data_IF_406387357087
#
_entry.id   IF_406387357087
#
_cell.length_a   1.000
_cell.length_b   1.000
_cell.length_c   1.000
_cell.angle_alpha   90.00
_cell.angle_beta   90.00
_cell.angle_gamma   90.00
#
_symmetry.space_group_name_H-M   'P 1'
#
loop_
_entity.id
_entity.type
_entity.pdbx_description
1 polymer ?
#
# COMPACT_ATOMS: atom_id res chain seq x y z
N UNK A 1 -49.11 -12.63 -0.51
CA UNK A 1 -47.68 -12.60 -0.55
C UNK A 1 -47.49 -11.32 0.52
N UNK A 2 -46.41 -11.84 1.23
CA UNK A 2 -45.99 -11.33 2.66
C UNK A 2 -44.74 -10.30 2.47
N UNK A 3 -45.28 -9.16 2.88
CA UNK A 3 -44.50 -7.82 2.49
C UNK A 3 -42.89 -8.09 3.58
N UNK A 4 -42.09 -8.57 3.40
CA UNK A 4 -41.00 -8.94 3.85
C UNK A 4 -40.25 -7.61 4.03
N UNK A 5 -40.57 -6.90 5.19
CA UNK A 5 -39.83 -5.58 5.62
C UNK A 5 -38.19 -5.58 5.60
N UNK A 6 -37.84 -4.99 4.35
CA UNK A 6 -36.31 -5.39 4.57
C UNK A 6 -35.54 -4.60 5.65
N UNK A 7 -35.11 -5.19 6.27
CA UNK A 7 -34.49 -4.95 7.79
C UNK A 7 -33.23 -4.32 7.45
N UNK A 8 -32.44 -3.47 7.22
CA UNK A 8 -31.20 -3.18 6.88
C UNK A 8 -30.53 -3.24 8.27
N UNK A 9 -29.98 -4.40 8.61
CA UNK A 9 -29.02 -4.66 9.59
C UNK A 9 -27.06 -3.79 8.93
N UNK A 10 -26.87 -3.51 9.75
CA UNK A 10 -25.14 -3.15 9.95
C UNK A 10 -24.84 -4.20 9.78
N UNK A 11 -23.71 -3.90 9.64
CA UNK A 11 -22.41 -5.30 10.35
C UNK A 11 -22.10 -4.89 11.85
N UNK A 12 -22.25 -6.11 12.49
CA UNK A 12 -21.57 -5.63 14.06
C UNK A 12 -20.12 -5.43 13.63
N UNK A 13 -19.38 -5.25 15.32
CA UNK A 13 -18.11 -5.15 15.10
C UNK A 13 -17.50 -6.48 14.75
N UNK A 14 -17.89 -7.69 15.23
CA UNK A 14 -17.48 -9.20 14.94
C UNK A 14 -17.29 -9.76 13.29
N UNK A 15 -18.16 -9.00 12.83
CA UNK A 15 -18.50 -9.21 11.26
C UNK A 15 -17.52 -8.29 10.70
N UNK A 16 -17.34 -7.16 10.96
CA UNK A 16 -16.27 -6.43 10.36
C UNK A 16 -14.22 -7.08 10.52
N UNK A 17 -14.79 -7.02 12.26
CA UNK A 17 -13.28 -8.15 12.43
C UNK A 17 -12.67 -9.47 11.34
N UNK A 18 -13.60 -10.11 11.17
CA UNK A 18 -14.07 -11.26 10.23
C UNK A 18 -13.48 -10.91 9.02
N UNK A 19 -14.09 -9.77 8.60
CA UNK A 19 -13.91 -9.38 7.14
C UNK A 19 -12.72 -8.95 6.90
N UNK A 20 -11.67 -7.90 8.01
CA UNK A 20 -10.57 -7.93 8.40
C UNK A 20 -9.66 -8.87 8.09
N UNK A 21 -9.52 -10.48 8.89
CA UNK A 21 -9.11 -10.99 9.07
C UNK A 21 -9.13 -11.62 8.03
N UNK A 22 -10.08 -12.39 6.98
CA UNK A 22 -10.08 -13.01 5.80
C UNK A 22 -9.64 -12.07 4.75
N UNK A 23 -9.70 -10.90 4.95
CA UNK A 23 -8.71 -10.13 3.36
C UNK A 23 -7.19 -10.40 4.12
N UNK A 24 -7.14 -10.32 5.15
CA UNK A 24 -5.19 -10.51 5.23
C UNK A 24 -5.17 -11.68 4.85
N UNK A 25 -6.24 -12.80 4.70
CA UNK A 25 -5.93 -14.30 4.27
C UNK A 25 -6.26 -14.06 2.79
N UNK A 26 -5.98 -13.30 2.17
CA UNK A 26 -6.56 -13.55 0.48
C UNK A 26 -7.87 -14.07 0.14
N UNK A 27 -8.27 -14.43 1.10
CA UNK A 27 -10.23 -14.67 0.83
C UNK A 27 -10.60 -13.95 -0.26
N UNK A 28 -11.83 -14.18 -0.88
CA UNK A 28 -12.38 -13.69 -1.98
C UNK A 28 -13.75 -12.94 -1.12
N UNK A 29 -14.35 -11.75 -1.90
CA UNK A 29 -15.20 -10.79 -1.23
C UNK A 29 -16.89 -12.51 -1.08
N UNK A 30 -16.59 -13.37 -1.73
CA UNK A 30 -17.83 -14.25 -2.46
C UNK A 30 -17.20 -15.04 -1.39
N UNK A 31 -16.37 -15.27 -0.45
CA UNK A 31 -15.75 -16.64 -0.04
C UNK A 31 -16.26 -15.79 2.03
N UNK A 32 -16.33 -14.48 2.02
CA UNK A 32 -16.02 -13.87 3.04
C UNK A 32 -18.14 -13.75 3.15
N UNK A 33 -18.54 -13.05 1.92
CA UNK A 33 -20.16 -13.26 2.11
C UNK A 33 -20.75 -14.53 2.73
N UNK A 34 -20.48 -15.40 1.80
CA UNK A 34 -20.89 -16.84 2.22
C UNK A 34 -20.72 -17.58 3.64
N UNK A 35 -19.25 -17.04 4.05
CA UNK A 35 -19.17 -17.29 5.65
C UNK A 35 -19.99 -16.22 6.81
N UNK A 36 -20.20 -14.99 6.35
CA UNK A 36 -20.78 -14.65 6.90
C UNK A 36 -22.53 -14.29 7.16
N UNK A 37 -23.10 -15.30 6.10
CA UNK A 37 -24.62 -15.04 5.40
C UNK A 37 -24.68 -13.70 5.04
N UNK A 38 -24.22 -12.75 4.63
CA UNK A 38 -24.22 -11.21 3.92
C UNK A 38 -23.89 -11.21 2.17
N UNK A 39 -24.80 -10.16 2.00
CA UNK A 39 -24.75 -9.49 0.30
C UNK A 39 -23.02 -9.76 0.17
N UNK A 40 -22.48 -10.09 -1.05
CA UNK A 40 -21.07 -9.62 -1.47
C UNK A 40 -20.89 -8.36 -1.45
N UNK A 41 -22.21 -7.56 -1.95
CA UNK A 41 -22.14 -6.11 -1.88
C UNK A 41 -21.77 -5.01 -0.74
N UNK A 42 -22.80 -5.62 0.62
CA UNK A 42 -22.31 -5.13 1.28
C UNK A 42 -20.74 -5.56 2.36
N UNK A 43 -20.46 -6.46 2.01
CA UNK A 43 -18.30 -7.02 1.91
C UNK A 43 -18.02 -5.62 1.43
N UNK A 44 -17.67 -5.43 0.06
CA UNK A 44 -17.32 -4.91 -0.98
C UNK A 44 -17.25 -2.81 -0.28
N UNK A 45 -18.71 -2.68 0.18
CA UNK A 45 -19.54 -1.25 0.54
C UNK A 45 -18.49 -1.25 1.73
N UNK A 46 -18.36 -2.18 2.59
CA UNK A 46 -17.58 -1.81 4.00
C UNK A 46 -16.31 -1.81 3.74
N UNK A 47 -15.62 -2.78 3.14
CA UNK A 47 -14.37 -2.30 2.52
C UNK A 47 -13.89 -1.16 2.31
N UNK A 48 -14.63 -0.80 1.11
CA UNK A 48 -14.57 0.74 0.15
C UNK A 48 -14.51 1.44 1.14
N UNK A 49 -15.44 2.00 2.25
CA UNK A 49 -15.53 2.35 3.22
C UNK A 49 -14.81 2.41 4.03
N UNK A 50 -13.81 1.87 4.52
CA UNK A 50 -13.33 1.27 5.82
C UNK A 50 -11.52 0.86 5.87
N UNK A 51 -11.67 0.31 4.83
CA UNK A 51 -9.85 -0.36 4.31
C UNK A 51 -8.72 0.70 4.04
N UNK A 52 -8.03 0.98 4.66
CA UNK A 52 -6.80 1.91 4.44
C UNK A 52 -5.22 0.88 4.19
N UNK A 53 -4.73 0.96 2.88
CA UNK A 53 -3.82 0.09 2.94
C UNK A 53 -2.75 1.25 3.60
N UNK A 54 -2.27 0.57 4.78
CA UNK A 54 -0.98 1.62 5.44
C UNK A 54 0.23 0.97 4.78
N UNK A 55 0.88 2.69 3.97
CA UNK A 55 1.92 2.05 3.58
C UNK A 55 2.80 1.94 4.36
N UNK A 56 3.73 0.48 4.27
CA UNK A 56 5.15 1.08 5.27
C UNK A 56 5.59 2.09 5.56
N UNK A 57 5.57 2.92 6.64
CA UNK A 57 6.53 4.50 6.36
C UNK A 57 7.94 3.71 6.40
N UNK A 58 8.65 5.22 5.31
CA UNK A 58 9.76 4.76 5.21
C UNK A 58 10.84 4.97 6.35
N UNK A 59 10.59 4.66 7.20
CA UNK A 59 11.38 4.63 8.79
C UNK A 59 12.56 3.64 8.20
N UNK A 60 12.79 2.65 7.54
CA UNK A 60 13.53 1.74 7.21
C UNK A 60 13.74 1.56 5.68
N UNK A 61 13.61 2.75 5.12
CA UNK A 61 14.28 2.74 3.84
C UNK A 61 15.23 3.49 3.70
N UNK A 62 16.55 3.42 4.00
CA UNK A 62 17.47 3.89 3.83
C UNK A 62 18.72 4.11 2.08
N UNK A 63 17.13 3.61 1.69
CA UNK A 63 17.81 3.35 0.12
C UNK A 63 17.35 3.99 -0.48
N UNK A 64 16.41 5.50 -0.55
CA UNK A 64 16.00 6.47 -0.91
C UNK A 64 16.80 7.77 -1.56
N UNK A 65 17.22 8.06 -2.61
CA UNK A 65 18.32 9.18 -2.90
C UNK A 65 17.35 10.27 -2.48
N UNK A 66 17.77 11.36 -1.64
CA UNK A 66 17.22 12.66 -1.10
C UNK A 66 17.29 14.14 -1.91
N UNK A 67 18.35 13.60 -2.60
CA UNK A 67 18.55 14.98 -2.94
C UNK A 67 17.73 15.67 -4.13
N UNK A 68 17.29 17.28 -3.30
CA UNK A 68 16.58 18.16 -4.47
C UNK A 68 16.55 18.30 -5.42
N UNK A 69 17.85 18.04 -6.12
CA UNK A 69 18.27 18.29 -7.45
C UNK A 69 17.93 16.94 -8.30
N UNK A 70 17.45 15.62 -7.33
CA UNK A 70 17.51 14.14 -8.04
C UNK A 70 16.95 14.49 -9.17
N UNK A 71 15.54 14.90 -9.14
CA UNK A 71 14.97 14.65 -10.36
C UNK A 71 15.61 15.55 -11.70
N UNK A 72 16.02 16.55 -11.84
CA UNK A 72 16.63 17.03 -12.36
C UNK A 72 18.16 16.88 -13.01
N UNK A 73 18.81 15.80 -12.15
CA UNK A 73 20.24 15.67 -11.92
C UNK A 73 20.37 14.80 -13.29
N UNK A 74 21.56 15.25 -14.56
CA UNK A 74 21.86 14.30 -15.32
C UNK A 74 23.31 13.91 -15.11
N UNK A 75 23.30 13.52 -14.37
CA UNK A 75 24.73 13.54 -13.81
C UNK A 75 24.75 11.89 -13.61
N UNK A 76 25.69 11.11 -14.49
CA UNK A 76 25.78 9.67 -14.65
C UNK A 76 27.55 9.01 -13.89
N UNK A 77 26.99 7.62 -14.27
CA UNK A 77 28.40 7.43 -13.32
C UNK A 77 28.51 7.64 -11.67
N UNK A 78 28.34 7.91 -11.05
CA UNK A 78 28.39 8.53 -9.91
C UNK A 78 29.09 7.66 -8.69
N UNK A 79 29.19 6.55 -9.22
CA UNK A 79 30.46 5.91 -8.04
C UNK A 79 30.23 4.38 -9.48
N UNK A 80 31.97 4.05 -8.84
CA UNK A 80 32.86 3.17 -9.49
C UNK A 80 32.27 1.68 -8.94
N UNK A 81 31.65 1.59 -8.29
CA UNK A 81 31.48 0.46 -7.70
C UNK A 81 30.03 0.02 -6.96
N UNK A 82 28.96 0.79 -7.62
CA UNK A 82 27.33 0.60 -7.27
C UNK A 82 27.20 -1.07 -7.81
N UNK A 83 26.49 -2.07 -7.20
CA UNK A 83 26.61 -3.23 -7.36
C UNK A 83 25.13 -3.41 -8.19
N UNK A 84 24.36 -2.27 -8.20
CA UNK A 84 23.12 -2.10 -8.64
C UNK A 84 23.81 -1.11 -9.67
N UNK A 85 24.04 -1.04 -11.09
CA UNK A 85 24.65 -0.49 -11.57
C UNK A 85 23.92 0.67 -12.08
N UNK A 86 23.50 1.30 -11.27
CA UNK A 86 22.80 2.74 -11.62
C UNK A 86 23.37 3.81 -12.65
N UNK A 87 23.03 3.82 -13.93
CA UNK A 87 23.56 4.89 -15.09
C UNK A 87 23.49 5.96 -13.81
N UNK A 88 22.60 6.31 -13.67
CA UNK A 88 22.35 7.99 -13.37
C UNK A 88 22.25 8.38 -11.84
N UNK A 89 23.02 9.28 -11.42
CA UNK A 89 22.72 9.82 -10.11
C UNK A 89 21.44 10.00 -9.41
N UNK A 90 20.38 10.35 -10.51
CA UNK A 90 19.16 10.57 -10.13
C UNK A 90 18.40 9.22 -9.49
N UNK A 91 18.95 8.06 -9.62
CA UNK A 91 18.57 6.52 -9.51
C UNK A 91 19.46 6.22 -8.25
N UNK A 92 20.70 6.49 -8.19
CA UNK A 92 21.88 6.38 -7.54
C UNK A 92 21.62 6.08 -5.72
N UNK A 93 21.50 4.86 -5.03
CA UNK A 93 20.85 5.43 -3.79
C UNK A 93 22.27 5.75 -2.81
N UNK A 94 23.50 5.48 -3.39
CA UNK A 94 24.53 6.81 -2.87
C UNK A 94 24.62 7.57 -2.91
N UNK A 95 23.79 8.44 -3.79
CA UNK A 95 23.74 10.06 -3.69
C UNK A 95 24.17 10.98 -2.49
N UNK A 96 22.64 9.98 -1.73
CA UNK A 96 23.61 11.16 -0.50
C UNK A 96 24.69 10.63 0.29
N UNK A 97 25.50 10.15 0.41
CA UNK A 97 27.06 9.52 0.54
C UNK A 97 28.22 10.30 -0.15
N UNK A 98 27.59 10.05 -1.76
CA UNK A 98 29.05 10.07 -2.77
C UNK A 98 28.77 11.56 -3.55
N UNK A 99 27.85 11.92 -3.30
CA UNK A 99 27.57 13.27 -4.31
C UNK A 99 28.10 14.09 -4.00
N UNK A 100 29.32 14.95 -4.77
CA UNK A 100 29.73 16.20 -4.56
C UNK A 100 28.87 17.72 -4.81
N UNK A 101 27.54 17.15 -5.35
CA UNK A 101 26.68 18.24 -5.92
C UNK A 101 25.22 17.75 -5.16
N UNK A 102 25.70 16.88 -3.55
CA UNK A 102 24.25 16.52 -3.19
C UNK A 102 24.06 17.83 -2.42
N UNK A 103 22.36 17.52 -2.66
CA UNK A 103 21.70 18.85 -1.32
C UNK A 103 20.50 18.16 -1.22
N UNK A 104 20.14 18.34 0.67
CA UNK A 104 18.87 17.56 0.79
C UNK A 104 17.67 18.05 0.77
#
# INVERSE_FOLDING_TARGET
>A
MSNEIKKYKHLSYRERAIIEHALNNRATFTDIAKTLGRNKSTIAREVQKNFSILKANHFNNSSENSCVKRTTCKKTNLCAVCTERHEKCSSCKRCNLECSEYDP
#
